data_IF_697987628257
#
_entry.id   IF_697987628257
#
_cell.length_a   1.000
_cell.length_b   1.000
_cell.length_c   1.000
_cell.angle_alpha   90.00
_cell.angle_beta   90.00
_cell.angle_gamma   90.00
#
_symmetry.space_group_name_H-M   'P 1'
#
loop_
_entity.id
_entity.type
_entity.pdbx_description
1 polymer ?
#
# COMPACT_ATOMS: atom_id res chain seq x y z
N UNK A 1 -1.13 -0.04 -4.15
CA UNK A 1 -0.09 -0.36 -3.11
C UNK A 1 -0.50 -1.58 -2.07
N UNK A 2 0.53 -1.85 -1.88
CA UNK A 2 0.92 -2.96 -0.57
C UNK A 2 0.68 -2.50 0.73
N UNK A 3 0.06 -3.11 1.54
CA UNK A 3 -0.38 -2.64 3.21
C UNK A 3 -0.21 -3.31 4.08
N UNK A 4 0.38 -4.28 3.28
CA UNK A 4 0.60 -5.17 4.50
C UNK A 4 1.66 -6.89 4.19
N UNK A 5 2.41 -7.09 5.13
CA UNK A 5 3.74 -8.53 4.97
C UNK A 5 3.11 -8.82 4.19
N UNK A 6 1.50 -9.56 4.68
CA UNK A 6 1.06 -10.98 3.90
C UNK A 6 0.91 -10.36 2.60
N UNK A 7 0.48 -9.09 2.45
CA UNK A 7 0.21 -8.39 0.97
C UNK A 7 1.57 -8.69 -0.06
N UNK A 8 2.40 -8.21 0.51
CA UNK A 8 3.95 -8.60 -0.25
C UNK A 8 4.35 -9.54 -0.70
N UNK A 9 4.00 -10.24 0.19
CA UNK A 9 4.22 -12.08 0.14
C UNK A 9 3.66 -12.47 -1.00
N UNK A 10 2.16 -12.46 -0.39
CA UNK A 10 1.59 -12.67 -2.28
C UNK A 10 2.06 -12.13 -3.40
N UNK A 11 2.26 -10.84 -3.57
CA UNK A 11 2.76 -9.97 -4.25
C UNK A 11 4.53 -10.86 -5.40
N UNK A 12 4.84 -10.90 -4.32
CA UNK A 12 6.00 -12.12 -4.70
C UNK A 12 6.34 -12.74 -5.36
N UNK A 13 5.03 -13.85 -4.60
CA UNK A 13 4.35 -14.90 -5.31
C UNK A 13 3.60 -14.85 -6.39
N UNK A 14 3.41 -13.86 -7.06
CA UNK A 14 2.47 -13.50 -8.13
C UNK A 14 3.74 -13.32 -9.23
N UNK A 15 4.31 -12.49 -8.95
CA UNK A 15 5.78 -11.80 -9.72
C UNK A 15 6.34 -13.17 -10.06
N UNK A 16 7.20 -14.14 -9.18
CA UNK A 16 7.96 -15.79 -9.66
C UNK A 16 6.96 -16.19 -10.08
N UNK A 17 5.41 -16.22 -10.46
CA UNK A 17 4.38 -16.90 -11.04
C UNK A 17 4.44 -16.28 -12.73
N UNK A 18 4.78 -15.08 -12.68
CA UNK A 18 4.62 -14.21 -14.46
C UNK A 18 6.00 -14.54 -15.03
N UNK A 19 7.11 -14.81 -13.91
CA UNK A 19 8.35 -14.54 -14.53
C UNK A 19 8.61 -16.06 -15.17
N UNK A 20 8.03 -17.14 -14.32
CA UNK A 20 7.91 -18.59 -14.84
C UNK A 20 7.20 -18.69 -16.33
N UNK A 21 5.98 -17.66 -16.24
CA UNK A 21 5.13 -17.73 -17.74
C UNK A 21 6.14 -17.07 -18.49
N UNK A 22 6.81 -15.94 -17.95
CA UNK A 22 7.70 -15.51 -19.39
C UNK A 22 8.73 -16.38 -19.67
N UNK A 23 9.35 -17.05 -19.01
CA UNK A 23 10.56 -18.15 -19.52
C UNK A 23 9.66 -19.04 -20.48
N UNK A 24 8.50 -19.66 -20.23
CA UNK A 24 7.66 -20.60 -20.76
C UNK A 24 7.87 -20.12 -22.24
N UNK A 25 7.34 -19.04 -22.73
CA UNK A 25 6.93 -18.07 -23.60
C UNK A 25 8.54 -18.01 -24.52
N UNK A 26 9.47 -17.74 -23.86
CA UNK A 26 10.75 -17.53 -24.40
C UNK A 26 11.33 -18.63 -24.82
N UNK A 27 10.86 -20.12 -24.37
CA UNK A 27 11.46 -20.89 -25.17
C UNK A 27 10.17 -21.79 -26.62
N UNK A 28 9.14 -21.25 -26.64
CA UNK A 28 8.08 -21.47 -27.67
C UNK A 28 8.95 -20.28 -28.99
N UNK A 29 8.67 -20.79 -30.27
CA UNK A 29 9.25 -20.01 -31.93
C UNK A 29 8.49 -18.78 -31.61
N UNK A 30 9.32 -17.40 -31.48
CA UNK A 30 9.35 -16.57 -31.64
C UNK A 30 8.02 -15.79 -32.68
N UNK A 31 7.06 -15.12 -32.86
CA UNK A 31 5.91 -14.96 -33.53
C UNK A 31 5.27 -13.68 -32.41
N UNK A 32 4.37 -12.71 -33.91
CA UNK A 32 3.64 -11.75 -33.20
C UNK A 32 2.91 -11.80 -31.75
N UNK A 33 2.35 -13.30 -31.69
CA UNK A 33 1.30 -13.24 -30.53
C UNK A 33 1.83 -13.59 -29.36
N UNK A 34 3.65 -14.42 -29.34
CA UNK A 34 3.99 -14.29 -28.13
C UNK A 34 5.09 -13.35 -27.62
N UNK A 35 5.59 -12.48 -28.82
CA UNK A 35 5.93 -10.90 -28.46
C UNK A 35 5.02 -10.23 -27.38
N UNK A 36 3.69 -10.02 -27.80
CA UNK A 36 2.73 -9.28 -27.38
C UNK A 36 2.34 -9.59 -25.78
N UNK A 37 2.60 -11.14 -25.57
CA UNK A 37 2.25 -12.22 -24.33
C UNK A 37 3.56 -11.41 -23.50
N UNK A 38 4.44 -11.75 -24.20
CA UNK A 38 5.29 -11.45 -23.21
C UNK A 38 5.83 -9.89 -22.76
N UNK A 39 5.41 -8.93 -23.86
CA UNK A 39 5.56 -7.59 -23.05
C UNK A 39 4.13 -7.20 -21.72
N UNK A 40 3.08 -7.68 -22.03
CA UNK A 40 1.95 -8.14 -21.19
C UNK A 40 2.68 -8.64 -19.82
N UNK A 41 3.42 -9.57 -19.81
CA UNK A 41 3.78 -10.25 -19.08
C UNK A 41 5.02 -9.18 -18.09
N UNK A 42 5.90 -8.60 -18.75
CA UNK A 42 6.79 -7.53 -18.27
C UNK A 42 6.24 -6.98 -17.79
N UNK A 43 5.01 -6.14 -17.96
CA UNK A 43 4.60 -4.98 -17.88
C UNK A 43 3.86 -5.33 -16.43
N UNK A 44 3.02 -6.16 -16.35
CA UNK A 44 2.62 -6.71 -15.09
C UNK A 44 3.67 -6.81 -13.99
N UNK A 45 4.86 -7.69 -14.27
CA UNK A 45 5.91 -7.83 -13.60
C UNK A 45 6.30 -6.36 -12.70
N UNK A 46 6.83 -5.31 -13.78
CA UNK A 46 7.50 -4.04 -13.38
C UNK A 46 6.11 -3.03 -12.63
N UNK A 47 5.04 -3.32 -12.79
CA UNK A 47 3.83 -2.90 -12.01
C UNK A 47 3.82 -3.47 -10.24
N UNK A 48 4.09 -4.65 -10.35
CA UNK A 48 4.19 -5.10 -9.10
C UNK A 48 5.69 -5.03 -8.55
N UNK A 49 6.47 -5.21 -8.67
CA UNK A 49 7.66 -4.63 -8.68
C UNK A 49 7.64 -3.20 -8.36
N UNK A 50 7.45 -2.21 -8.64
CA UNK A 50 6.90 -0.69 -8.40
C UNK A 50 6.58 -0.97 -6.79
N UNK A 51 5.23 -1.61 -6.60
CA UNK A 51 4.57 -1.41 -5.63
C UNK A 51 5.04 -2.14 -4.79
N UNK A 52 6.22 -3.43 -4.65
CA UNK A 52 6.83 -3.93 -3.15
C UNK A 52 7.92 -3.46 -3.31
N UNK A 53 8.83 -1.83 -4.03
CA UNK A 53 9.80 -0.92 -4.22
C UNK A 53 9.09 0.15 -2.83
N UNK A 54 7.75 0.75 -3.66
CA UNK A 54 6.90 1.76 -2.81
C UNK A 54 6.70 1.10 -1.24
N UNK A 55 5.83 -0.26 -0.69
CA UNK A 55 5.74 -0.99 -0.29
C UNK A 55 7.77 -1.14 1.11
N UNK A 56 8.21 -1.32 0.43
CA UNK A 56 9.86 -1.54 1.27
C UNK A 56 10.22 -0.34 1.67
N UNK A 57 10.25 1.18 0.65
CA UNK A 57 10.69 2.58 1.17
C UNK A 57 9.71 2.70 2.26
N UNK A 58 8.70 2.63 2.34
CA UNK A 58 7.43 3.06 3.39
C UNK A 58 7.74 2.43 4.60
N UNK A 59 8.15 1.36 4.48
CA UNK A 59 8.52 -0.04 5.64
C UNK A 59 9.82 0.75 6.46
N UNK A 60 10.72 1.32 5.56
CA UNK A 60 12.18 1.15 6.28
C UNK A 60 12.11 2.64 6.84
N UNK A 61 10.82 3.54 6.61
CA UNK A 61 10.79 4.75 7.64
C UNK A 61 10.79 5.95 6.51
N UNK A 62 10.67 5.75 4.83
CA UNK A 62 11.08 6.50 4.13
C UNK A 62 9.44 7.24 3.53
N UNK A 63 9.61 8.05 4.57
CA UNK A 63 7.37 8.64 4.40
C UNK A 63 8.08 10.37 3.89
N UNK A 64 7.66 10.32 2.57
CA UNK A 64 7.84 12.04 2.13
C UNK A 64 6.02 12.19 2.24
N UNK A 65 5.53 12.95 2.68
CA UNK A 65 4.04 13.36 2.87
C UNK A 65 3.85 15.15 2.02
N UNK A 66 3.53 15.02 1.39
CA UNK A 66 2.87 15.99 0.60
C UNK A 66 2.65 17.28 1.52
N UNK A 67 2.48 18.50 0.47
CA UNK A 67 2.05 19.66 1.73
C UNK A 67 0.54 19.85 1.62
N UNK A 68 -0.65 19.40 2.31
CA UNK A 68 -1.60 19.00 3.24
C UNK A 68 -2.51 20.53 3.46
N UNK A 69 -2.84 20.89 2.47
CA UNK A 69 -3.69 22.62 2.93
C UNK A 69 -5.58 22.05 3.26
N UNK A 70 -5.94 21.03 3.11
CA UNK A 70 -7.25 20.54 3.69
C UNK A 70 -7.12 19.26 4.21
N UNK A 71 -7.99 19.55 5.22
CA UNK A 71 -8.09 18.12 5.95
C UNK A 71 -8.22 16.53 5.85
N UNK A 72 -9.66 16.92 4.20
CA UNK A 72 -10.18 15.93 3.91
C UNK A 72 -8.70 15.24 3.19
N UNK A 73 -7.37 15.94 2.90
CA UNK A 73 -6.67 15.28 1.23
C UNK A 73 -5.86 14.27 2.34
N UNK A 74 -5.76 13.99 3.63
CA UNK A 74 -5.07 13.24 4.82
C UNK A 74 -5.30 11.67 4.37
N UNK A 75 -6.67 11.58 4.57
CA UNK A 75 -7.08 10.32 4.76
C UNK A 75 -6.23 9.04 3.80
N UNK A 76 -5.99 9.39 2.65
CA UNK A 76 -5.07 8.30 1.88
C UNK A 76 -3.92 8.42 2.28
N UNK A 77 -3.20 9.00 3.38
CA UNK A 77 -1.88 9.17 3.65
C UNK A 77 -1.83 8.36 5.03
N UNK A 78 -2.78 7.61 6.11
CA UNK A 78 -3.14 7.21 7.15
C UNK A 78 -2.30 5.54 6.89
N UNK A 79 -2.47 4.98 5.93
CA UNK A 79 -2.09 3.55 5.51
C UNK A 79 -0.38 3.95 5.54
N UNK A 80 -0.19 5.03 4.82
CA UNK A 80 1.16 4.99 4.76
C UNK A 80 1.85 5.06 5.78
N UNK A 81 1.44 6.37 6.41
CA UNK A 81 1.87 6.76 7.47
C UNK A 81 2.01 5.55 8.57
N UNK A 82 1.10 4.86 8.96
CA UNK A 82 1.32 3.63 9.53
C UNK A 82 2.58 2.35 9.21
N UNK A 83 2.59 2.21 8.22
CA UNK A 83 3.48 1.50 7.49
C UNK A 83 4.93 1.99 8.09
N UNK A 84 5.06 3.10 7.59
CA UNK A 84 6.46 3.92 7.84
C UNK A 84 6.67 4.22 9.38
N UNK A 85 5.55 3.88 10.20
CA UNK A 85 5.83 3.70 11.60
C UNK A 85 6.08 2.48 12.15
N UNK A 86 5.69 1.34 11.38
CA UNK A 86 6.42 -0.13 11.51
C UNK A 86 4.70 -0.63 12.05
N UNK A 87 3.86 0.31 12.44
CA UNK A 87 2.57 -0.35 13.23
C UNK A 87 1.94 -1.16 11.40
N UNK A 88 1.53 -2.51 12.48
CA UNK A 88 0.83 -3.70 11.80
C UNK A 88 -0.57 -3.36 11.90
N UNK A 89 -1.28 -3.48 10.85
CA UNK A 89 -2.96 -3.40 11.13
C UNK A 89 -3.64 -3.84 11.85
N UNK A 90 -3.29 -5.30 12.77
CA UNK A 90 -3.45 -6.15 14.05
C UNK A 90 -2.67 -5.10 14.84
N UNK A 91 -1.91 -4.37 15.33
CA UNK A 91 -1.76 -3.50 16.26
C UNK A 91 -2.41 -2.76 16.68
N UNK A 92 -2.29 -2.18 15.48
CA UNK A 92 -3.90 -0.66 15.27
C UNK A 92 -4.89 -1.25 15.67
N UNK A 93 -5.27 -2.09 15.24
CA UNK A 93 -6.72 -2.87 15.50
C UNK A 93 -6.67 -3.09 17.11
N UNK A 94 -5.77 -3.73 17.51
CA UNK A 94 -5.82 -3.74 19.08
C UNK A 94 -5.42 -2.28 19.90
N UNK A 95 -4.82 -1.50 19.09
CA UNK A 95 -5.00 -0.02 20.24
C UNK A 95 -6.35 0.70 20.11
N UNK A 96 -7.12 0.53 18.88
CA UNK A 96 -8.32 1.18 18.73
C UNK A 96 -9.37 0.02 19.35
N UNK A 97 -9.20 -0.78 19.99
CA UNK A 97 -10.12 -2.03 20.34
C UNK A 97 -11.27 -2.67 19.36
N UNK A 98 -10.61 -2.46 18.02
CA UNK A 98 -11.37 -3.34 17.03
C UNK A 98 -11.05 -4.36 16.56
N UNK A 99 -11.62 -5.32 15.19
CA UNK A 99 -10.77 -6.49 15.01
C UNK A 99 -10.00 -5.95 13.71
N UNK A 100 -9.10 -6.68 13.21
CA UNK A 100 -8.05 -6.25 12.11
C UNK A 100 -9.32 -6.17 10.77
N UNK A 101 -10.14 -6.87 10.50
CA UNK A 101 -10.92 -6.31 9.30
C UNK A 101 -11.53 -5.72 9.35
N UNK A 102 -11.88 -4.41 10.62
CA UNK A 102 -12.48 -3.28 10.33
C UNK A 102 -10.75 -2.24 9.76
N UNK A 103 -10.14 -2.33 10.46
CA UNK A 103 -8.60 -1.62 9.82
C UNK A 103 -8.52 -1.89 8.06
N UNK A 104 -8.76 -3.02 8.19
CA UNK A 104 -8.49 -3.44 6.32
C UNK A 104 -9.64 -3.11 5.80
N UNK A 105 -10.99 -3.00 5.79
CA UNK A 105 -11.96 -2.21 5.35
C UNK A 105 -11.90 -0.48 5.21
N UNK A 106 -11.26 0.22 6.65
CA UNK A 106 -10.97 1.67 6.14
C UNK A 106 -9.86 1.54 5.22
N UNK A 107 -8.76 0.43 5.30
CA UNK A 107 -7.23 1.10 4.04
C UNK A 107 -7.84 0.68 2.47
N UNK A 108 -9.05 -0.39 2.19
CA UNK A 108 -9.63 -0.42 1.48
C UNK A 108 -10.55 0.81 0.80
N UNK A 109 -11.08 1.34 1.30
CA UNK A 109 -12.07 2.45 1.21
C UNK A 109 -10.93 3.75 1.52
N UNK A 110 -10.03 4.11 1.52
CA UNK A 110 -8.87 5.01 1.53
C UNK A 110 -9.13 5.98 3.15
N UNK A 111 -10.04 5.17 4.21
CA UNK A 111 -10.43 5.92 5.02
C UNK A 111 -11.96 7.17 4.73
N UNK A 112 -11.70 7.43 3.35
CA UNK A 112 -12.79 8.20 2.69
C UNK A 112 -14.64 8.28 3.50
N UNK A 113 -14.29 7.38 4.31
CA UNK A 113 -15.89 7.48 5.50
C UNK A 113 -15.79 7.80 6.61
N UNK A 114 -14.25 7.35 7.00
CA UNK A 114 -14.31 7.97 8.40
C UNK A 114 -14.53 9.07 9.06
N UNK A 115 -14.67 9.47 10.24
CA UNK A 115 -15.43 10.77 10.77
C UNK A 115 -13.91 11.67 11.06
N UNK A 116 -13.69 12.93 11.06
CA UNK A 116 -12.28 13.10 11.26
C UNK A 116 -12.06 12.80 12.69
N UNK A 117 -13.04 12.98 14.05
CA UNK A 117 -12.92 12.43 15.25
C UNK A 117 -11.91 11.04 15.38
N UNK A 118 -12.95 10.42 14.54
CA UNK A 118 -12.17 8.70 14.25
C UNK A 118 -10.80 8.76 13.84
N UNK A 119 -10.46 9.55 12.46
CA UNK A 119 -9.25 9.72 11.92
C UNK A 119 -7.99 10.14 12.87
N UNK A 120 -8.42 11.70 13.96
CA UNK A 120 -7.60 11.60 14.85
C UNK A 120 -7.08 10.68 15.55
N UNK A 121 -8.14 9.84 16.14
CA UNK A 121 -7.87 8.39 17.30
C UNK A 121 -7.22 7.41 16.62
N UNK A 122 -7.08 6.95 14.97
CA UNK A 122 -6.23 6.34 14.93
C UNK A 122 -4.97 6.88 14.38
N UNK A 123 -4.56 8.35 14.06
CA UNK A 123 -3.29 9.01 14.52
C UNK A 123 -2.59 8.70 15.34
N UNK A 124 -3.32 9.04 16.96
CA UNK A 124 -2.86 8.60 18.36
C UNK A 124 -2.32 7.39 18.64
N UNK A 125 -3.56 6.29 18.20
CA UNK A 125 -3.26 4.81 17.77
C UNK A 125 -1.84 4.92 17.06
N UNK A 126 -1.30 5.26 15.83
CA UNK A 126 -0.33 5.13 15.62
C UNK A 126 0.81 5.85 16.09
N UNK A 127 0.49 7.02 16.86
CA UNK A 127 2.02 7.61 17.70
C UNK A 127 2.34 8.84 17.07
N UNK A 128 1.26 9.09 15.97
CA UNK A 128 1.77 10.68 15.41
C UNK A 128 0.63 11.87 16.15
N UNK A 129 1.04 13.22 16.08
CA UNK A 129 0.37 14.20 16.66
C UNK A 129 0.42 14.79 14.73
N UNK A 130 -0.67 15.50 14.65
CA UNK A 130 -1.14 16.24 14.02
C UNK A 130 -1.43 17.63 14.31
N UNK A 131 -0.39 18.70 13.21
CA UNK A 131 -0.63 20.24 13.53
C UNK A 131 -1.57 20.72 12.70
N UNK A 132 -2.62 21.50 13.40
CA UNK A 132 -3.24 22.36 12.53
C UNK A 132 -3.14 23.99 12.25
N UNK A 133 -2.79 24.26 10.98
CA UNK A 133 -3.03 25.70 11.49
C UNK A 133 -3.83 26.26 10.32
N UNK A 134 -5.08 27.09 10.69
CA UNK A 134 -5.73 27.91 10.47
C UNK A 134 -5.15 29.11 9.75
N UNK A 135 -5.80 29.71 8.58
CA UNK A 135 -5.45 30.56 8.25
C UNK A 135 -6.72 31.96 7.72
N UNK A 136 -7.14 32.90 7.76
CA UNK A 136 -7.99 33.66 7.56
C UNK A 136 -8.02 34.70 6.44
#
# INVERSE_FOLDING_TARGET
MIKSDAQRDRTLAQIEGFRQALAKVEQEKPGKRSAAIRGSYESMIRQLEDELGEYDQLKSGALTLPHIERLDQIAPFIAKIRIAKGVSQTELARRLGVSKQVISRFEENEYQTVAISRLQEILDAIGIKAAVTLRA
#
